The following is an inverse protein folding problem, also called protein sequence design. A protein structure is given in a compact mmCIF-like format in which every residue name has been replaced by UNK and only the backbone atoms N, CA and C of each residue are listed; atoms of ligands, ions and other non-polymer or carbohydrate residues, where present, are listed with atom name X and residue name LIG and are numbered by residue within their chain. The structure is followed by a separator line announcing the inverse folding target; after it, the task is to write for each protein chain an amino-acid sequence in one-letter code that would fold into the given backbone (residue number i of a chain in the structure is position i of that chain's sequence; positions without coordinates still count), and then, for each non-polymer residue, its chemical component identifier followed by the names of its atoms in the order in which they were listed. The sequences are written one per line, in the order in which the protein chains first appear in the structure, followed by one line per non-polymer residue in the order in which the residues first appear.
data_IF_172030753779
#
_entry.id   IF_172030753779
#
_cell.length_a   1.000
_cell.length_b   1.000
_cell.length_c   1.000
_cell.angle_alpha   90.00
_cell.angle_beta   90.00
_cell.angle_gamma   90.00
#
_symmetry.space_group_name_H-M   'P 1'
#
loop_
_entity.id
_entity.type
_entity.pdbx_description
1 polymer ?
#
# COMPACT_ATOMS: atom_id res chain seq x y z
N UNK A 1 -12.24 -8.05 19.48
CA UNK A 1 -11.18 -7.54 18.30
C UNK A 1 -10.14 -8.41 18.34
N UNK A 2 -9.30 -9.01 17.07
CA UNK A 2 -8.15 -9.88 16.80
C UNK A 2 -6.93 -8.48 16.73
N UNK A 3 -6.00 -8.99 17.89
CA UNK A 3 -4.57 -8.48 17.40
C UNK A 3 -4.07 -9.32 17.02
N UNK A 4 -2.92 -9.00 16.45
CA UNK A 4 -1.97 -9.75 15.43
C UNK A 4 -1.71 -10.94 16.41
N UNK A 5 -1.37 -12.11 15.68
CA UNK A 5 -1.11 -12.97 16.59
C UNK A 5 0.25 -12.89 17.20
N UNK A 6 1.10 -12.13 16.44
CA UNK A 6 2.82 -12.20 17.53
C UNK A 6 3.02 -10.37 17.16
N UNK A 7 3.67 -10.10 17.95
CA UNK A 7 3.77 -8.63 18.42
C UNK A 7 5.54 -9.06 18.84
N UNK A 8 6.58 -8.12 18.62
CA UNK A 8 7.86 -7.90 19.21
C UNK A 8 8.09 -7.40 20.06
N UNK A 9 8.59 -7.39 21.45
CA UNK A 9 8.62 -6.67 22.49
C UNK A 9 10.34 -6.21 23.09
N UNK A 10 10.31 -4.74 23.03
CA UNK A 10 11.86 -4.87 23.57
C UNK A 10 12.19 -5.33 25.36
N UNK A 11 13.28 -5.54 25.68
CA UNK A 11 14.04 -5.63 26.99
C UNK A 11 12.91 -4.67 27.87
N UNK A 12 12.73 -3.31 27.25
CA UNK A 12 11.98 -2.31 27.81
C UNK A 12 10.33 -1.91 27.85
N UNK A 13 9.95 -3.15 27.10
CA UNK A 13 8.45 -3.65 26.87
C UNK A 13 7.72 -2.91 25.98
N UNK A 14 8.75 -2.04 25.26
CA UNK A 14 7.95 -1.55 23.92
C UNK A 14 7.64 -2.56 22.83
N UNK A 15 6.81 -1.97 22.34
CA UNK A 15 6.80 -3.10 21.18
C UNK A 15 7.66 -2.46 20.13
N UNK A 16 8.55 -3.31 19.12
CA UNK A 16 9.20 -3.29 18.30
C UNK A 16 8.43 -3.48 16.70
N UNK A 17 9.14 -2.62 15.94
CA UNK A 17 8.04 -2.63 14.34
C UNK A 17 8.83 -3.67 13.98
N UNK A 18 8.24 -4.63 13.10
CA UNK A 18 8.61 -5.75 12.50
C UNK A 18 8.93 -5.10 10.90
N UNK A 19 10.16 -5.44 10.22
CA UNK A 19 10.08 -4.91 9.01
C UNK A 19 9.84 -6.08 8.37
N UNK A 20 8.72 -6.57 7.23
CA UNK A 20 8.93 -7.75 5.95
C UNK A 20 9.66 -7.23 4.94
N UNK A 21 10.86 -7.34 4.35
CA UNK A 21 11.21 -7.08 2.98
C UNK A 21 10.84 -8.03 1.96
N UNK A 22 10.84 -7.46 0.89
CA UNK A 22 10.59 -8.44 -0.20
C UNK A 22 10.99 -9.74 -0.45
N UNK A 23 12.11 -10.04 0.06
CA UNK A 23 12.29 -11.62 -0.14
C UNK A 23 11.62 -12.48 0.87
N UNK A 24 10.99 -12.02 2.21
CA UNK A 24 10.17 -12.61 3.50
C UNK A 24 9.10 -12.75 3.02
N UNK A 25 8.16 -11.76 2.31
CA UNK A 25 6.83 -11.99 1.90
C UNK A 25 6.17 -12.99 1.60
N UNK A 26 7.26 -13.72 0.79
CA UNK A 26 6.55 -15.23 0.57
C UNK A 26 6.50 -15.66 1.89
N UNK A 27 7.42 -15.97 2.29
CA UNK A 27 7.41 -16.81 3.93
C UNK A 27 6.30 -15.93 5.26
N UNK A 28 5.95 -14.43 4.93
CA UNK A 28 5.55 -14.20 5.50
C UNK A 28 3.93 -14.48 5.39
N UNK A 29 3.60 -15.04 4.47
CA UNK A 29 2.05 -15.51 4.06
C UNK A 29 1.75 -16.48 4.74
N UNK A 30 2.56 -17.37 4.71
CA UNK A 30 2.66 -19.01 5.09
C UNK A 30 2.80 -18.70 6.79
N UNK A 31 3.84 -18.00 7.11
CA UNK A 31 4.26 -17.86 8.41
C UNK A 31 3.92 -16.85 9.55
N UNK A 32 3.10 -16.00 9.29
CA UNK A 32 2.71 -14.73 9.98
C UNK A 32 2.33 -14.47 11.41
N UNK A 33 1.88 -15.85 11.62
CA UNK A 33 1.13 -15.81 12.91
C UNK A 33 2.35 -17.04 13.65
N UNK A 34 3.52 -17.15 13.17
CA UNK A 34 4.85 -18.09 13.76
C UNK A 34 5.64 -16.96 14.53
N UNK A 35 5.87 -17.19 15.66
CA UNK A 35 7.17 -16.27 16.49
C UNK A 35 8.27 -16.58 16.13
N UNK A 36 8.90 -17.83 15.54
CA UNK A 36 10.30 -17.82 15.16
C UNK A 36 10.35 -17.70 13.92
N UNK A 37 9.63 -17.23 13.06
CA UNK A 37 9.38 -16.29 11.87
C UNK A 37 9.77 -15.50 12.08
N UNK A 38 9.17 -14.28 12.57
CA UNK A 38 8.82 -13.01 12.49
C UNK A 38 10.04 -12.50 13.78
N UNK A 39 10.67 -13.24 14.80
CA UNK A 39 11.41 -12.93 15.67
C UNK A 39 13.09 -12.79 14.68
N UNK A 40 13.19 -13.58 13.34
CA UNK A 40 14.02 -13.72 12.38
C UNK A 40 13.85 -12.16 11.77
N UNK A 41 12.98 -11.78 11.44
CA UNK A 41 13.13 -10.51 10.75
C UNK A 41 13.70 -8.96 11.74
N UNK A 42 14.06 -8.08 10.69
CA UNK A 42 14.43 -6.98 11.25
C UNK A 42 13.39 -6.62 11.90
N UNK A 43 13.80 -5.29 12.94
CA UNK A 43 12.65 -4.71 13.67
C UNK A 43 13.33 -3.03 13.94
N UNK A 44 12.95 -2.24 14.30
CA UNK A 44 12.79 -0.92 14.12
C UNK A 44 11.82 -0.16 15.46
N UNK A 45 12.61 1.02 15.80
CA UNK A 45 11.75 1.73 16.45
C UNK A 45 11.34 3.20 15.83
N UNK A 46 10.25 3.65 16.02
CA UNK A 46 10.25 5.01 14.98
C UNK A 46 9.68 6.15 16.24
N UNK A 47 10.46 7.18 16.63
CA UNK A 47 9.70 7.60 17.76
C UNK A 47 8.38 8.74 17.73
N UNK A 48 8.19 8.34 16.69
CA UNK A 48 6.46 9.31 16.43
C UNK A 48 5.60 8.30 15.96
N UNK A 49 5.66 7.40 16.20
CA UNK A 49 4.27 5.82 16.26
C UNK A 49 4.48 5.50 17.34
N UNK A 50 4.25 5.65 18.89
CA UNK A 50 3.49 5.33 19.91
C UNK A 50 2.04 5.10 19.65
N UNK A 51 1.87 3.66 20.88
CA UNK A 51 0.25 3.43 21.38
C UNK A 51 -0.39 3.03 19.96
N UNK A 52 0.12 2.26 19.42
CA UNK A 52 -0.72 0.94 18.45
C UNK A 52 0.29 -0.26 18.09
N UNK A 53 -0.15 -0.91 17.65
CA UNK A 53 0.91 -2.25 17.16
C UNK A 53 0.85 -1.38 15.39
N UNK A 54 1.96 -1.58 15.22
CA UNK A 54 2.97 -1.19 13.57
C UNK A 54 3.95 -2.42 12.85
N UNK A 55 4.12 -2.43 11.86
CA UNK A 55 4.73 -3.12 10.73
C UNK A 55 4.91 -2.31 9.44
N UNK A 56 6.09 -2.70 9.27
CA UNK A 56 6.83 -2.15 8.12
C UNK A 56 6.87 -3.35 6.97
N UNK A 57 6.30 -2.80 5.79
CA UNK A 57 5.97 -3.67 4.26
C UNK A 57 7.45 -3.12 3.69
N UNK A 58 7.84 -3.33 3.08
CA UNK A 58 8.61 -3.05 1.76
C UNK A 58 7.85 -3.31 0.72
N UNK A 59 7.11 -2.14 -0.13
CA UNK A 59 6.64 -2.03 -1.67
C UNK A 59 7.34 -2.53 -2.79
N UNK A 60 6.85 -3.56 -3.37
CA UNK A 60 6.71 -3.94 -4.88
C UNK A 60 6.12 -3.89 -5.61
N UNK A 61 6.59 -2.90 -6.89
CA UNK A 61 5.96 -3.17 -7.91
C UNK A 61 5.62 -1.41 -8.18
N UNK A 62 5.14 -1.17 -9.02
CA UNK A 62 4.81 0.31 -9.23
C UNK A 62 3.49 0.82 -8.83
N UNK A 63 2.52 -0.18 -8.72
CA UNK A 63 0.80 0.44 -8.45
C UNK A 63 0.42 1.46 -8.05
N UNK A 64 1.36 2.03 -6.95
CA UNK A 64 0.95 3.28 -6.16
C UNK A 64 1.58 4.20 -6.87
N UNK A 65 2.58 4.06 -7.75
CA UNK A 65 3.14 5.26 -8.46
C UNK A 65 2.02 6.03 -8.88
N UNK A 66 2.11 7.62 -8.74
CA UNK A 66 3.67 8.10 -7.61
C UNK A 66 3.62 8.59 -6.57
N UNK A 67 2.71 8.19 -5.86
CA UNK A 67 2.54 8.29 -4.52
C UNK A 67 3.29 7.60 -3.64
N UNK A 68 3.51 5.99 -4.04
CA UNK A 68 4.43 5.10 -3.07
C UNK A 68 5.60 4.58 -4.42
N UNK A 69 6.25 4.61 -4.59
CA UNK A 69 7.52 4.50 -5.46
C UNK A 69 7.72 2.69 -4.92
N UNK A 70 8.26 1.85 -5.67
CA UNK A 70 8.68 0.45 -5.61
C UNK A 70 9.97 0.60 -4.68
N UNK A 71 10.28 0.15 -3.64
CA UNK A 71 11.29 0.09 -2.98
C UNK A 71 11.25 0.90 -1.76
N UNK A 72 9.85 1.20 -1.21
CA UNK A 72 9.30 2.10 -0.43
C UNK A 72 9.48 1.03 0.80
N UNK A 73 9.39 2.23 2.07
CA UNK A 73 9.21 1.06 3.22
C UNK A 73 7.95 1.74 3.76
N UNK A 74 6.68 1.37 3.52
CA UNK A 74 5.21 1.22 4.23
C UNK A 74 5.20 0.29 5.34
N UNK A 75 4.28 1.42 6.33
CA UNK A 75 3.81 1.29 7.85
C UNK A 75 2.65 1.79 7.83
N UNK A 76 2.09 0.54 8.50
CA UNK A 76 0.64 0.42 8.67
C UNK A 76 0.78 0.63 10.27
N UNK A 77 -0.25 0.89 10.78
CA UNK A 77 -0.92 0.38 12.03
C UNK A 77 -1.44 -0.66 11.73
N UNK A 78 -2.22 -1.58 12.87
CA UNK A 78 -3.02 -2.50 12.67
C UNK A 78 -4.61 -2.31 12.70
N UNK A 79 -5.45 -2.68 11.81
CA UNK A 79 -6.63 -2.21 11.41
C UNK A 79 -7.54 -3.57 12.08
N UNK A 80 -8.02 -3.80 13.14
CA UNK A 80 -8.74 -4.63 13.90
C UNK A 80 -10.09 -5.04 13.71
N UNK A 81 -10.90 -3.70 13.59
CA UNK A 81 -12.49 -3.90 13.06
C UNK A 81 -11.76 -3.78 11.56
N UNK A 82 -11.20 -3.94 10.67
CA UNK A 82 -11.25 -3.44 9.15
C UNK A 82 -12.56 -3.30 8.43
N UNK A 83 -13.26 -4.58 8.77
CA UNK A 83 -14.52 -4.16 7.77
C UNK A 83 -15.96 -3.06 8.06
N UNK A 84 -14.95 -2.65 9.24
CA UNK A 84 -16.40 -1.22 9.70
C UNK A 84 -15.06 -0.11 9.06
N UNK A 85 -14.04 -0.15 9.75
CA UNK A 85 -13.14 0.75 9.68
C UNK A 85 -12.36 1.40 8.48
N UNK A 86 -12.18 0.62 7.46
CA UNK A 86 -12.00 0.81 6.18
C UNK A 86 -12.52 2.13 5.59
N UNK A 87 -11.94 3.71 5.84
CA UNK A 87 -12.44 4.35 4.89
C UNK A 87 -12.53 4.52 3.23
N UNK A 88 -13.02 4.97 2.65
CA UNK A 88 -12.81 5.04 1.34
C UNK A 88 -12.17 5.87 0.87
N UNK A 89 -11.09 5.58 0.39
CA UNK A 89 -10.25 6.35 -0.62
C UNK A 89 -8.64 6.37 0.47
N UNK A 90 -8.90 5.82 1.03
CA UNK A 90 -7.32 6.05 2.00
C UNK A 90 -6.48 4.81 1.56
N UNK A 91 -5.94 4.73 2.07
CA UNK A 91 -4.49 3.51 1.32
C UNK A 91 -4.29 3.13 2.68
N UNK A 92 -4.22 1.34 2.51
CA UNK A 92 -4.17 0.26 3.18
C UNK A 92 -2.96 -0.40 2.34
N UNK A 93 -2.53 -1.51 3.78
CA UNK A 93 -1.63 -2.61 3.34
C UNK A 93 -2.50 -3.65 3.91
N UNK A 94 -2.62 -4.63 2.22
CA UNK A 94 -3.86 -5.41 2.68
C UNK A 94 -2.78 -7.32 2.56
N UNK A 95 -2.69 -7.96 3.46
CA UNK A 95 -2.34 -9.35 3.42
C UNK A 95 -3.58 -10.11 2.82
N UNK A 96 -3.18 -10.66 1.82
CA UNK A 96 -4.28 -12.23 1.18
C UNK A 96 -3.76 -12.95 0.67
N UNK A 97 -4.29 -14.09 0.78
CA UNK A 97 -4.21 -15.54 0.21
C UNK A 97 -4.06 -15.63 -1.02
N UNK A 98 -4.40 -14.34 -2.16
CA UNK A 98 -4.05 -14.83 -3.88
C UNK A 98 -3.03 -13.96 -4.10
N UNK A 99 -3.26 -12.61 -3.44
CA UNK A 99 -2.57 -11.75 -3.69
C UNK A 99 -1.21 -11.30 -3.19
N UNK A 100 -1.03 -11.46 -1.89
CA UNK A 100 0.07 -11.75 -0.95
C UNK A 100 -0.12 -10.37 -0.61
N UNK A 101 1.11 -9.59 -0.38
CA UNK A 101 1.00 -8.38 0.38
C UNK A 101 1.00 -7.12 -0.44
N UNK A 102 0.27 -6.18 -0.78
CA UNK A 102 -0.68 -5.21 -1.49
C UNK A 102 -0.89 -4.15 -0.59
N UNK A 103 -0.61 -2.80 -1.07
CA UNK A 103 -0.66 -1.66 -0.88
C UNK A 103 -1.65 -0.80 -1.52
N UNK A 104 -2.80 -0.19 -1.28
CA UNK A 104 -3.72 0.03 -2.33
C UNK A 104 -4.59 0.99 -1.61
N UNK A 105 -5.75 1.83 -2.21
CA UNK A 105 -6.75 2.57 -1.42
C UNK A 105 -7.90 1.73 -1.59
N UNK A 106 -8.64 1.23 -0.78
CA UNK A 106 -9.79 0.88 -0.68
C UNK A 106 -10.84 1.57 -0.73
N UNK A 107 -12.03 0.85 -1.23
CA UNK A 107 -13.43 1.43 -0.85
C UNK A 107 -14.50 0.12 -0.22
N UNK A 108 -14.56 1.02 0.60
CA UNK A 108 -15.65 -0.57 1.75
C UNK A 108 -16.70 -0.64 1.13
N UNK A 109 -16.71 -1.62 0.71
CA UNK A 109 -17.99 -2.32 -0.34
C UNK A 109 -18.70 -3.29 0.51
N UNK A 110 -18.04 -4.05 1.97
CA UNK A 110 -18.66 -4.91 2.55
C UNK A 110 -20.40 -5.01 2.71
N UNK A 111 -20.81 -4.11 3.23
CA UNK A 111 -22.08 -4.49 3.76
C UNK A 111 -22.84 -4.34 2.10
N UNK A 112 -22.12 -4.01 1.61
CA UNK A 112 -23.39 -3.91 -0.02
C UNK A 112 -23.17 -4.78 -1.21
N UNK A 113 -22.01 -5.14 -1.32
CA UNK A 113 -21.80 -6.12 -2.45
C UNK A 113 -20.63 -7.33 -2.01
N UNK A 114 -20.50 -6.81 -0.44
CA UNK A 114 -19.47 -8.41 0.17
C UNK A 114 -18.04 -8.25 -0.14
N UNK A 115 -17.58 -7.39 -0.63
CA UNK A 115 -16.19 -6.89 -1.46
C UNK A 115 -15.85 -5.48 -0.34
N UNK A 116 -13.94 -5.72 -0.82
CA UNK A 116 -13.22 -4.45 -0.99
C UNK A 116 -13.11 -4.28 -1.94
N UNK A 117 -12.91 -3.08 -2.15
CA UNK A 117 -12.45 -2.63 -4.05
C UNK A 117 -11.46 -1.81 -4.03
N UNK A 118 -10.41 -2.66 -4.27
CA UNK A 118 -8.85 -2.13 -4.30
C UNK A 118 -8.56 -1.70 -5.28
N UNK A 119 -7.88 -0.53 -5.45
CA UNK A 119 -7.73 0.72 -6.27
C UNK A 119 -6.28 0.99 -6.30
N UNK A 120 -5.79 0.60 -7.50
CA UNK A 120 -3.82 1.28 -7.47
C UNK A 120 -4.25 2.89 -8.12
N UNK A 121 -3.19 4.03 -7.57
CA UNK A 121 -2.98 5.36 -8.26
C UNK A 121 -2.37 5.24 -9.47
N UNK A 122 -1.53 4.13 -10.00
CA UNK A 122 -1.47 3.92 -11.36
C UNK A 122 -2.04 3.19 -11.87
N UNK A 123 -3.59 3.79 -12.11
CA UNK A 123 -4.72 3.14 -12.94
C UNK A 123 -4.70 2.62 -13.92
N UNK A 124 -3.53 3.12 -14.89
CA UNK A 124 -3.58 2.46 -16.09
C UNK A 124 -2.65 1.44 -16.82
N UNK A 125 -1.90 1.30 -15.82
CA UNK A 125 -1.13 -0.05 -15.92
C UNK A 125 -2.12 -1.12 -14.92
N UNK A 126 -2.59 -0.59 -14.01
CA UNK A 126 -3.12 -1.63 -12.61
C UNK A 126 -3.98 -1.21 -12.09
N UNK A 127 -5.06 -2.36 -13.33
CA UNK A 127 -6.68 -2.00 -13.15
C UNK A 127 -7.27 -2.05 -12.01
N UNK A 128 -8.06 -1.75 -11.17
CA UNK A 128 -8.90 -1.90 -9.81
C UNK A 128 -10.08 -3.15 -9.75
N UNK A 129 -9.70 -3.48 -8.36
CA UNK A 129 -10.53 -5.34 -8.89
C UNK A 129 -11.21 -5.22 -6.93
N UNK A 130 -12.20 -6.37 -7.06
CA UNK A 130 -12.47 -6.27 -5.44
C UNK A 130 -12.09 -7.27 -5.09
N UNK A 131 -11.90 -7.49 -3.80
CA UNK A 131 -11.36 -8.82 -3.21
C UNK A 131 -12.94 -9.45 -2.71
N UNK A 132 -13.16 -10.46 -1.76
CA UNK A 132 -13.80 -11.03 -0.43
C UNK A 132 -12.97 -11.12 0.79
N UNK A 133 -13.95 -10.65 1.88
CA UNK A 133 -13.63 -9.89 3.53
C UNK A 133 -12.52 -11.82 3.51
N UNK A 134 -12.95 -12.94 2.39
CA UNK A 134 -12.68 -13.84 3.70
C UNK A 134 -11.13 -14.73 2.66
N UNK A 135 -10.69 -13.51 1.59
CA UNK A 135 -8.94 -14.07 1.22
C UNK A 135 -8.31 -13.19 1.86
N UNK A 136 -8.92 -12.17 2.71
CA UNK A 136 -8.22 -11.02 3.63
C UNK A 136 -7.24 -11.82 4.75
N UNK A 137 -6.35 -11.91 5.42
CA UNK A 137 -5.63 -12.38 6.26
C UNK A 137 -5.34 -10.93 7.45
N UNK A 138 -4.93 -9.76 6.99
CA UNK A 138 -4.60 -8.30 7.16
C UNK A 138 -4.61 -7.38 7.00
N UNK A 139 -5.46 -6.69 7.87
CA UNK A 139 -5.26 -4.99 7.36
C UNK A 139 -4.36 -4.23 7.86
N UNK A 140 -3.81 -2.92 7.20
CA UNK A 140 -2.99 -2.25 8.12
C UNK A 140 -3.41 -0.90 7.25
N UNK A 141 -3.89 -0.02 8.43
CA UNK A 141 -3.84 1.65 7.79
C UNK A 141 -2.56 1.74 7.54
N UNK A 142 -2.18 2.45 6.16
CA UNK A 142 -1.07 3.19 6.31
C UNK A 142 -0.76 4.43 6.96
N UNK A 143 0.40 4.47 7.55
CA UNK A 143 0.63 5.71 8.56
C UNK A 143 1.32 6.66 8.02
N UNK A 144 2.54 5.93 7.66
CA UNK A 144 3.55 7.10 6.62
C UNK A 144 4.15 5.85 5.48
N UNK A 145 5.33 6.66 5.05
CA UNK A 145 6.15 6.04 3.95
C UNK A 145 7.58 6.57 4.19
N UNK A 146 8.26 5.83 3.76
CA UNK A 146 9.97 5.51 3.78
C UNK A 146 10.30 5.73 2.36
N UNK A 147 10.18 6.89 1.44
CA UNK A 147 11.01 6.79 0.16
C UNK A 147 12.49 6.93 0.18
N UNK A 148 13.36 6.31 -0.69
CA UNK A 148 14.35 6.09 -0.33
C UNK A 148 15.05 6.73 -2.71
N UNK A 149 13.86 6.58 -3.08
CA UNK A 149 13.88 7.22 -4.57
C UNK A 149 13.41 8.55 -4.98
N UNK A 150 14.29 9.86 -4.65
CA UNK A 150 13.70 10.86 -5.05
C UNK A 150 13.48 11.20 -6.58
N UNK A 151 12.20 10.93 -7.25
CA UNK A 151 12.33 11.50 -8.42
C UNK A 151 12.42 13.24 -9.03
N UNK A 152 12.92 13.56 -10.07
CA UNK A 152 13.34 14.93 -10.25
C UNK A 152 11.54 15.36 -10.56
N UNK A 153 11.06 16.11 -9.90
CA UNK A 153 9.17 16.44 -10.52
C UNK A 153 9.16 17.30 -11.76
N UNK A 154 10.57 17.67 -11.69
CA UNK A 154 10.93 18.29 -13.42
C UNK A 154 10.48 17.81 -14.57
N UNK A 155 11.25 16.58 -14.54
CA UNK A 155 10.77 15.51 -15.37
C UNK A 155 9.27 15.08 -16.19
N UNK A 156 8.79 15.12 -14.49
CA UNK A 156 6.46 15.30 -14.77
C UNK A 156 5.99 16.13 -15.78
N UNK A 157 6.96 17.39 -15.10
CA UNK A 157 6.54 18.96 -15.92
C UNK A 157 6.71 18.94 -17.46
N UNK A 158 7.88 18.96 -17.32
CA UNK A 158 8.00 18.42 -19.23
C UNK A 158 7.81 16.97 -19.93
N UNK A 159 7.43 16.32 -19.65
CA UNK A 159 6.44 15.56 -20.00
C UNK A 159 5.28 15.86 -20.11
N UNK A 160 4.52 16.64 -19.11
CA UNK A 160 2.97 17.45 -19.68
C UNK A 160 3.27 18.43 -20.54
N UNK A 161 4.22 19.45 -20.43
CA UNK A 161 4.77 20.42 -21.15
C UNK A 161 4.82 19.97 -22.68
N UNK A 162 5.26 18.74 -23.14
CA UNK A 162 5.57 18.45 -24.02
C UNK A 162 4.37 17.86 -24.80
N UNK A 163 3.85 17.13 -23.67
CA UNK A 163 2.40 16.34 -24.07
C UNK A 163 1.38 17.83 -24.49
N UNK A 164 1.26 19.02 -23.95
CA UNK A 164 0.25 20.07 -24.26
C UNK A 164 0.88 20.27 -25.55
N UNK A 165 2.14 20.94 -25.65
CA UNK A 165 2.53 21.35 -27.32
C UNK A 165 2.61 19.95 -28.48
N UNK A 166 2.46 19.06 -28.08
CA UNK A 166 1.84 18.06 -28.95
C UNK A 166 0.38 18.29 -29.51
N UNK A 167 -0.62 18.29 -28.16
CA UNK A 167 -1.94 18.97 -28.18
C UNK A 167 -2.54 19.43 -29.25
N UNK A 168 -1.83 20.81 -28.75
CA UNK A 168 -1.59 22.43 -29.58
C UNK A 168 -1.55 21.98 -31.22
N UNK A 169 -0.43 21.65 -31.93
CA UNK A 169 -0.07 21.25 -32.73
C UNK A 169 -0.93 20.58 -33.65
N UNK A 170 -1.61 19.63 -32.72
CA UNK A 170 -2.71 19.04 -33.57
C UNK A 170 -4.38 19.14 -33.57
N UNK A 171 -4.39 20.22 -32.39
CA UNK A 171 -5.94 21.03 -32.79
C UNK A 171 -5.51 22.18 -34.30
N UNK A 172 -4.40 23.05 -34.27
CA UNK A 172 -4.21 23.92 -35.47
C UNK A 172 -3.75 23.02 -36.44
N UNK A 173 -3.79 21.66 -36.44
CA UNK A 173 -3.35 21.32 -37.52
C UNK A 173 -5.02 20.39 -38.42
N UNK A 174 -5.64 20.13 -37.54
CA UNK A 174 -6.81 19.92 -37.80
C UNK A 174 -7.92 20.44 -38.83
N UNK A 175 -8.56 19.87 -39.71
CA UNK A 175 -9.12 20.63 -40.51
C UNK A 175 -10.18 20.99 -39.76
N UNK A 176 -10.96 22.83 -39.88
CA UNK A 176 -11.86 22.74 -39.41
C UNK A 176 -13.18 22.14 -40.17
N UNK A 177 -13.89 21.31 -39.31
CA UNK A 177 -15.16 20.57 -40.01
C UNK A 177 -16.33 21.72 -40.00
N UNK A 178 -15.93 22.70 -41.27
CA UNK A 178 -17.28 23.52 -41.45
C UNK A 178 -18.52 22.68 -41.09
N UNK A 179 -19.52 22.77 -40.27
CA UNK A 179 -20.93 22.29 -40.23
C UNK A 179 -21.23 23.47 -41.11
#
# INVERSE_FOLDING_TARGET
GQMPKVISVSPEGDENIIMVPVPAQAGYLDGFGDPEFLESLPSYRLPTLNNGTFRIFEVKGHSMFPTIHSGALAVGEWCENWQEDIKDNQIYIIVSKEDGIVVKRCLNRIKKYNNLYLKSDNRREYPSYPIKPEDILEVWTLKTAFIYDFQDPADMYDRVNDLEARLMHVETTMPKINK
#
